data_IF_235546054175
#
_entry.id   IF_235546054175
#
_cell.length_a   1.000
_cell.length_b   1.000
_cell.length_c   1.000
_cell.angle_alpha   90.00
_cell.angle_beta   90.00
_cell.angle_gamma   90.00
#
_symmetry.space_group_name_H-M   'P 1'
#
loop_
_entity.id
_entity.type
_entity.pdbx_description
1 polymer ?
#
# COMPACT_ATOMS: atom_id res chain seq x y z
N UNK A 1 36.02 27.68 40.12
CA UNK A 1 35.70 27.86 41.27
C UNK A 1 34.47 26.92 41.42
N UNK A 2 34.52 25.93 42.34
CA UNK A 2 33.80 24.87 43.08
C UNK A 2 32.88 23.78 42.21
N UNK A 3 33.31 22.69 42.18
CA UNK A 3 32.26 21.70 41.60
C UNK A 3 31.60 20.97 42.86
N UNK A 4 30.35 21.06 42.80
CA UNK A 4 29.47 19.62 43.89
C UNK A 4 29.77 18.16 43.67
N UNK A 5 29.66 17.57 44.75
CA UNK A 5 29.95 16.78 44.99
C UNK A 5 28.83 15.91 45.22
N UNK A 6 28.88 14.38 44.50
CA UNK A 6 27.85 13.45 44.60
C UNK A 6 28.29 12.64 46.06
N UNK A 7 27.14 12.14 46.49
CA UNK A 7 27.39 11.45 47.76
C UNK A 7 26.56 9.64 47.70
N UNK A 8 27.29 8.93 48.53
CA UNK A 8 27.27 7.64 48.01
C UNK A 8 26.04 6.54 48.87
N UNK A 9 25.83 5.44 48.52
CA UNK A 9 24.58 4.64 48.51
C UNK A 9 25.41 4.06 49.95
N UNK A 10 24.69 3.15 50.75
CA UNK A 10 24.58 2.74 51.78
C UNK A 10 24.53 0.94 51.55
N UNK A 11 25.34 0.46 51.20
CA UNK A 11 24.57 -1.40 51.01
C UNK A 11 24.20 -1.99 52.28
N UNK A 12 23.49 -2.85 52.73
CA UNK A 12 24.06 -4.06 53.04
C UNK A 12 22.44 -4.82 53.24
N UNK A 13 21.53 -6.01 53.14
CA UNK A 13 22.32 -7.18 53.92
C UNK A 13 22.28 -8.69 53.63
N UNK A 14 22.73 -9.68 52.98
CA UNK A 14 22.65 -10.93 53.25
C UNK A 14 21.81 -11.76 54.24
N UNK A 15 20.69 -12.60 53.91
CA UNK A 15 20.05 -13.75 54.38
C UNK A 15 19.90 -14.86 54.04
N UNK A 16 20.58 -15.69 54.36
CA UNK A 16 20.57 -17.07 53.90
C UNK A 16 19.51 -17.49 55.03
N UNK A 17 19.02 -19.14 54.34
CA UNK A 17 18.81 -20.12 55.16
C UNK A 17 16.78 -20.49 54.53
N UNK A 18 16.57 -21.73 54.39
CA UNK A 18 17.04 -22.84 54.63
C UNK A 18 16.15 -23.97 53.53
N UNK A 19 17.02 -24.99 53.91
CA UNK A 19 16.57 -26.13 52.73
C UNK A 19 15.62 -27.28 53.57
N UNK A 20 14.59 -27.32 53.24
CA UNK A 20 13.68 -28.63 53.59
C UNK A 20 13.44 -29.45 52.78
N UNK A 21 14.10 -30.60 52.47
CA UNK A 21 14.07 -31.72 52.12
C UNK A 21 12.52 -32.76 52.66
N UNK A 22 11.69 -33.38 52.17
CA UNK A 22 10.89 -34.19 52.54
C UNK A 22 10.63 -34.93 50.95
N UNK A 23 11.09 -36.19 51.42
CA UNK A 23 11.15 -37.75 50.64
C UNK A 23 9.21 -38.13 51.17
N UNK A 24 9.29 -39.15 50.14
CA UNK A 24 8.25 -40.05 49.89
C UNK A 24 7.10 -40.39 49.06
N UNK A 25 6.75 -41.05 48.65
CA UNK A 25 6.88 -42.43 48.13
C UNK A 25 6.31 -42.76 46.70
N UNK A 26 6.97 -43.75 46.10
CA UNK A 26 6.67 -44.15 45.30
C UNK A 26 5.25 -45.09 45.08
N UNK A 27 4.38 -45.36 44.01
CA UNK A 27 3.53 -46.51 43.62
C UNK A 27 3.91 -46.12 42.25
N UNK A 28 4.33 -47.82 41.86
CA UNK A 28 4.12 -48.48 40.51
C UNK A 28 2.70 -48.83 40.22
N UNK A 29 2.32 -48.63 38.73
CA UNK A 29 1.22 -49.78 38.69
C UNK A 29 1.32 -50.02 37.11
N UNK A 30 1.89 -51.11 36.55
CA UNK A 30 2.39 -51.62 35.47
C UNK A 30 1.16 -52.55 34.70
N UNK A 31 0.98 -51.99 33.43
CA UNK A 31 0.73 -53.22 32.55
C UNK A 31 -0.89 -52.38 32.03
N UNK A 32 -0.97 -52.14 30.24
CA UNK A 32 -0.53 -53.56 29.75
C UNK A 32 -0.32 -53.05 28.03
N UNK A 33 0.33 -53.51 27.37
CA UNK A 33 0.93 -53.57 26.26
C UNK A 33 -0.43 -54.52 25.58
N UNK A 34 -0.45 -53.54 24.20
CA UNK A 34 -1.17 -54.62 22.75
C UNK A 34 -0.92 -54.06 21.81
N UNK A 35 0.02 -53.87 20.72
CA UNK A 35 -0.48 -54.27 19.08
C UNK A 35 -0.05 -53.05 18.52
N UNK A 36 1.18 -53.47 18.05
CA UNK A 36 1.58 -52.99 16.53
C UNK A 36 1.18 -53.26 15.43
N UNK A 37 0.42 -52.50 15.22
CA UNK A 37 0.44 -52.55 13.28
C UNK A 37 0.97 -51.33 12.73
N UNK A 38 1.96 -51.42 11.58
CA UNK A 38 2.64 -50.41 11.01
C UNK A 38 1.58 -50.49 9.53
N UNK A 39 0.84 -49.02 9.31
CA UNK A 39 0.97 -48.52 8.02
C UNK A 39 1.77 -47.42 7.76
N UNK A 40 2.96 -47.65 6.63
CA UNK A 40 3.51 -47.11 6.07
C UNK A 40 2.24 -45.72 5.26
N UNK A 41 2.66 -44.82 4.98
CA UNK A 41 1.91 -43.94 4.33
C UNK A 41 0.81 -43.25 4.38
N UNK A 42 1.60 -41.58 4.22
CA UNK A 42 0.55 -40.70 3.96
C UNK A 42 1.19 -39.60 4.64
N UNK A 43 2.23 -38.41 3.80
CA UNK A 43 2.27 -37.16 5.29
C UNK A 43 1.06 -36.76 5.45
N UNK A 44 0.69 -36.81 6.97
CA UNK A 44 -0.42 -36.00 7.77
C UNK A 44 0.06 -34.28 7.35
N UNK A 45 -0.35 -33.80 6.25
CA UNK A 45 -0.36 -32.10 6.07
C UNK A 45 -1.12 -31.90 7.78
N UNK A 46 -0.55 -31.36 8.38
CA UNK A 46 -0.91 -30.60 9.73
C UNK A 46 -2.07 -30.23 9.90
N UNK A 47 -3.23 -30.70 10.15
CA UNK A 47 -4.52 -29.89 10.65
C UNK A 47 -4.56 -28.45 11.42
N UNK A 48 -3.78 -27.42 10.12
CA UNK A 48 -3.35 -26.20 11.25
C UNK A 48 -5.08 -25.88 11.84
N UNK A 49 -5.46 -25.75 12.74
CA UNK A 49 -6.24 -25.48 12.99
C UNK A 49 -6.71 -23.71 13.34
N UNK A 50 -5.85 -23.11 13.59
CA UNK A 50 -5.26 -21.62 13.47
C UNK A 50 -6.31 -21.32 12.55
N UNK A 51 -6.35 -19.41 12.94
CA UNK A 51 -6.52 -18.66 12.14
C UNK A 51 -5.76 -18.68 10.59
N UNK A 52 -6.05 -17.95 9.48
CA UNK A 52 -5.09 -17.87 8.34
C UNK A 52 -4.49 -16.87 8.10
N UNK A 53 -3.83 -16.48 8.65
CA UNK A 53 -3.06 -14.61 8.75
C UNK A 53 -2.79 -14.31 7.30
N UNK A 54 -3.52 -13.01 7.04
CA UNK A 54 -2.66 -12.52 6.03
C UNK A 54 -2.19 -11.00 6.39
N UNK A 55 -0.98 -11.01 6.23
CA UNK A 55 -0.16 -9.88 6.41
C UNK A 55 -0.64 -8.76 5.70
N UNK A 56 0.08 -7.46 6.13
CA UNK A 56 -0.41 -6.14 5.57
C UNK A 56 0.62 -5.73 6.25
N UNK A 57 1.70 -4.70 5.73
CA UNK A 57 2.90 -4.02 5.61
C UNK A 57 2.50 -2.51 5.29
N UNK A 58 1.69 -1.28 5.98
CA UNK A 58 1.50 -0.18 5.55
C UNK A 58 1.40 0.83 6.68
N UNK A 59 1.91 2.15 6.07
CA UNK A 59 2.85 3.43 6.78
C UNK A 59 1.32 3.71 7.71
N UNK A 60 1.55 3.53 9.26
CA UNK A 60 0.89 3.55 10.17
C UNK A 60 1.95 4.63 10.82
N UNK A 61 2.72 4.96 10.72
CA UNK A 61 3.65 6.12 11.14
C UNK A 61 4.70 7.14 10.18
N UNK A 62 5.20 7.93 9.83
CA UNK A 62 5.81 8.47 9.01
C UNK A 62 4.86 9.93 7.89
N UNK A 63 5.38 10.32 7.45
CA UNK A 63 4.83 11.08 6.17
C UNK A 63 3.32 10.80 5.94
N UNK A 64 3.27 9.77 5.35
CA UNK A 64 2.08 8.49 4.74
C UNK A 64 1.18 7.88 6.04
N UNK A 65 1.20 8.75 7.43
CA UNK A 65 0.73 7.77 8.33
C UNK A 65 -1.12 7.66 8.05
N UNK A 66 -1.39 8.81 7.78
CA UNK A 66 -2.88 9.20 7.38
C UNK A 66 -3.59 8.16 6.12
N UNK A 67 -2.55 7.47 5.46
CA UNK A 67 -3.21 6.38 4.37
C UNK A 67 -3.61 5.13 5.04
N UNK A 68 -2.24 4.87 6.23
CA UNK A 68 -2.26 3.67 6.73
C UNK A 68 -3.94 2.91 6.94
N UNK A 69 -4.57 3.78 8.37
CA UNK A 69 -5.67 3.98 8.47
C UNK A 69 -6.65 3.22 7.33
N UNK A 70 -7.22 4.09 6.34
CA UNK A 70 -7.81 4.10 4.95
C UNK A 70 -7.51 2.19 4.68
N UNK A 71 -6.55 2.21 4.50
CA UNK A 71 -6.04 0.90 3.97
C UNK A 71 -6.86 -0.36 4.88
N UNK A 72 -6.14 -0.23 6.20
CA UNK A 72 -6.54 -1.06 7.15
C UNK A 72 -7.70 -1.00 7.49
N UNK A 73 -8.41 -0.61 7.67
CA UNK A 73 -10.48 -0.46 7.78
C UNK A 73 -10.57 -0.99 6.41
N UNK A 74 -10.25 -0.49 5.40
CA UNK A 74 -10.64 -1.23 4.26
C UNK A 74 -10.33 -3.37 4.27
N UNK A 75 -9.50 -3.58 4.37
CA UNK A 75 -9.10 -4.87 4.72
C UNK A 75 -9.73 -5.45 5.67
N UNK A 76 -9.77 -4.53 7.14
CA UNK A 76 -10.32 -4.66 8.26
C UNK A 76 -12.18 -5.60 7.38
N UNK A 77 -12.83 -4.78 7.10
CA UNK A 77 -13.84 -4.77 6.93
C UNK A 77 -14.51 -5.99 6.18
N UNK A 78 -13.63 -6.34 4.97
CA UNK A 78 -13.02 -7.49 4.12
C UNK A 78 -13.09 -8.69 5.12
N UNK A 79 -12.09 -8.51 5.91
CA UNK A 79 -11.91 -10.18 6.66
C UNK A 79 -12.99 -10.10 7.49
N UNK A 80 -13.99 -9.09 8.04
CA UNK A 80 -15.21 -9.26 9.20
C UNK A 80 -16.01 -9.75 8.18
N UNK A 81 -16.36 -9.40 7.00
CA UNK A 81 -17.41 -10.12 6.23
C UNK A 81 -17.43 -11.27 5.75
N UNK A 82 -15.81 -11.79 5.34
CA UNK A 82 -15.64 -12.99 4.93
C UNK A 82 -15.96 -14.35 6.61
N UNK A 83 -15.17 -13.65 7.40
CA UNK A 83 -15.28 -14.39 8.39
C UNK A 83 -16.89 -14.51 9.24
N UNK A 84 -17.93 -13.69 8.96
CA UNK A 84 -19.21 -13.26 8.98
C UNK A 84 -19.52 -14.87 8.36
N UNK A 85 -19.55 -14.90 7.14
CA UNK A 85 -19.47 -15.93 6.48
C UNK A 85 -19.07 -17.58 6.66
N UNK A 86 -18.26 -17.65 7.64
CA UNK A 86 -17.15 -18.74 7.60
C UNK A 86 -16.49 -18.88 7.64
N UNK A 87 -15.61 -17.81 6.69
CA UNK A 87 -14.00 -18.01 6.85
C UNK A 87 -13.77 -18.64 5.40
N UNK A 88 -12.72 -19.04 5.16
CA UNK A 88 -12.14 -19.44 4.34
C UNK A 88 -11.46 -20.81 4.87
N UNK A 89 -11.59 -22.02 3.62
CA UNK A 89 -11.41 -23.31 4.20
C UNK A 89 -11.71 -23.75 5.54
N UNK A 90 -13.20 -23.25 5.98
CA UNK A 90 -13.64 -23.61 7.40
C UNK A 90 -12.99 -22.59 9.18
N UNK A 91 -11.49 -21.73 8.46
CA UNK A 91 -10.85 -21.15 9.49
C UNK A 91 -11.19 -19.81 9.24
N UNK A 92 -11.07 -19.30 9.94
CA UNK A 92 -11.23 -17.45 10.15
C UNK A 92 -9.99 -17.00 9.63
N UNK A 93 -10.02 -16.04 9.04
CA UNK A 93 -9.20 -15.08 8.20
C UNK A 93 -8.54 -13.75 10.32
N UNK A 94 -7.38 -13.97 9.89
CA UNK A 94 -7.02 -12.71 11.06
C UNK A 94 -5.77 -11.77 10.05
N UNK A 95 -5.91 -10.58 10.14
CA UNK A 95 -5.54 -9.41 9.27
C UNK A 95 -4.23 -9.19 10.29
N UNK A 96 -2.76 -9.48 10.06
CA UNK A 96 -1.64 -8.83 10.96
C UNK A 96 -1.15 -7.52 10.13
N UNK A 97 -1.37 -6.35 10.55
CA UNK A 97 -0.51 -5.07 10.35
C UNK A 97 0.44 -4.98 10.80
N UNK A 98 1.96 -4.40 10.24
CA UNK A 98 2.95 -3.90 10.61
C UNK A 98 2.87 -2.59 10.32
N UNK A 99 3.86 -1.71 10.82
CA UNK A 99 3.95 -0.62 10.09
C UNK A 99 5.14 0.03 9.33
N UNK A 100 5.09 0.05 8.39
CA UNK A 100 6.52 0.46 7.35
C UNK A 100 6.88 1.72 7.34
N UNK A 101 6.28 2.74 7.90
CA UNK A 101 6.70 4.30 8.15
C UNK A 101 6.57 4.80 6.33
N UNK A 102 6.19 4.01 5.32
CA UNK A 102 6.82 4.16 4.04
C UNK A 102 8.02 4.30 4.34
N UNK A 103 9.09 4.00 4.99
CA UNK A 103 10.40 3.63 4.56
C UNK A 103 11.03 2.68 4.63
N UNK A 104 12.07 2.38 3.55
CA UNK A 104 12.68 1.07 3.24
C UNK A 104 12.86 0.01 4.22
N UNK A 105 13.77 0.51 4.87
CA UNK A 105 14.47 -0.12 6.13
C UNK A 105 13.04 -0.80 7.49
N UNK A 106 12.42 0.26 7.61
CA UNK A 106 11.03 -0.84 8.80
C UNK A 106 10.32 -1.29 8.07
N UNK A 107 9.87 -1.37 6.53
CA UNK A 107 9.11 -2.40 5.45
C UNK A 107 9.72 -3.36 5.47
N UNK A 108 11.60 -3.97 5.94
CA UNK A 108 11.82 -4.87 5.85
C UNK A 108 11.86 -5.53 6.98
N UNK A 109 11.75 -4.73 8.27
CA UNK A 109 11.57 -5.03 9.28
C UNK A 109 10.05 -5.34 9.84
N UNK A 110 9.20 -4.86 9.06
CA UNK A 110 7.59 -5.43 8.76
C UNK A 110 7.25 -6.69 7.96
N UNK A 111 8.02 -6.72 7.44
CA UNK A 111 7.56 -8.11 6.16
C UNK A 111 8.50 -9.04 7.13
N UNK A 112 9.63 -9.02 7.29
CA UNK A 112 10.06 -10.33 8.66
C UNK A 112 9.14 -10.80 9.82
N UNK A 113 8.59 -10.26 10.11
CA UNK A 113 7.83 -10.12 11.60
C UNK A 113 6.44 -10.85 11.11
N UNK A 114 5.71 -10.29 9.61
CA UNK A 114 4.52 -10.91 8.81
C UNK A 114 5.26 -12.43 8.77
N UNK A 115 6.41 -12.47 7.83
CA UNK A 115 6.87 -14.01 7.78
C UNK A 115 6.87 -14.76 9.03
N UNK A 116 7.26 -14.38 9.96
CA UNK A 116 7.69 -15.07 11.62
C UNK A 116 6.03 -15.34 12.05
N UNK A 117 5.25 -14.00 11.89
CA UNK A 117 3.70 -14.07 12.15
C UNK A 117 3.22 -15.55 11.50
N UNK A 118 3.33 -16.27 10.45
CA UNK A 118 3.04 -17.28 9.41
C UNK A 118 1.96 -16.75 8.40
N UNK A 119 2.42 -15.52 7.54
CA UNK A 119 1.39 -14.77 6.91
C UNK A 119 1.41 -15.86 5.92
N UNK A 120 -0.17 -15.91 5.14
CA UNK A 120 -0.14 -16.89 4.46
C UNK A 120 -0.01 -16.11 2.88
N UNK A 121 -0.19 -14.62 2.76
CA UNK A 121 -0.66 -13.91 1.77
C UNK A 121 -0.29 -12.09 2.29
N UNK A 122 0.56 -11.64 1.59
CA UNK A 122 0.64 -10.13 2.06
C UNK A 122 -0.30 -8.98 1.12
N UNK A 123 -1.03 -8.69 1.88
CA UNK A 123 -2.37 -7.98 1.58
C UNK A 123 -1.75 -6.13 1.50
N UNK A 124 -0.67 -6.00 1.91
CA UNK A 124 0.16 -4.38 1.72
C UNK A 124 0.63 -3.98 0.44
N UNK A 125 1.15 -2.92 0.93
CA UNK A 125 2.04 -2.32 -0.23
C UNK A 125 1.22 -1.19 -0.42
N UNK A 126 1.98 0.13 -0.19
CA UNK A 126 1.67 1.81 -0.19
C UNK A 126 2.65 2.29 -1.33
N UNK A 127 3.90 2.81 -0.59
CA UNK A 127 4.83 3.35 -0.99
C UNK A 127 5.40 2.21 -1.82
N UNK A 128 6.21 2.04 -3.14
CA UNK A 128 7.16 1.66 -3.56
C UNK A 128 8.16 1.18 -3.21
N UNK A 129 9.26 2.59 -3.05
CA UNK A 129 9.99 2.41 -2.50
C UNK A 129 10.23 1.67 -1.13
N UNK A 130 8.95 1.68 -0.33
CA UNK A 130 8.79 0.82 1.01
C UNK A 130 8.93 -1.04 0.61
N UNK A 131 7.99 -0.87 -0.28
CA UNK A 131 7.36 -2.35 -1.01
C UNK A 131 8.23 -2.80 -1.56
N UNK A 132 9.08 -2.08 -2.42
CA UNK A 132 10.43 -2.87 -3.08
C UNK A 132 11.10 -4.22 -2.91
N UNK A 133 11.77 -3.88 -1.25
CA UNK A 133 12.68 -4.49 -1.11
C UNK A 133 12.22 -5.39 0.01
N UNK A 134 10.91 -5.65 0.44
CA UNK A 134 10.37 -6.71 0.57
C UNK A 134 9.78 -7.71 -0.10
N UNK A 135 10.13 -7.53 -1.29
CA UNK A 135 9.55 -8.71 -2.37
C UNK A 135 10.15 -10.21 -2.23
N UNK A 136 11.78 -10.08 -2.46
CA UNK A 136 12.64 -11.01 -2.40
C UNK A 136 12.34 -11.66 -0.94
N UNK A 137 11.49 -10.97 0.20
CA UNK A 137 11.32 -11.38 1.79
C UNK A 137 10.67 -12.98 1.17
N UNK A 138 9.45 -11.87 0.97
CA UNK A 138 8.17 -12.81 0.44
C UNK A 138 8.18 -14.38 -0.52
N UNK A 139 8.71 -13.55 -1.74
CA UNK A 139 9.13 -14.05 -2.52
C UNK A 139 9.56 -16.21 -1.85
N UNK A 140 10.67 -15.57 -1.21
CA UNK A 140 11.53 -16.69 -0.98
C UNK A 140 10.95 -17.70 0.10
N UNK A 141 9.92 -17.00 0.47
CA UNK A 141 9.01 -17.96 1.52
C UNK A 141 8.16 -18.59 0.44
N UNK A 142 7.86 -18.74 -0.41
CA UNK A 142 6.99 -18.61 -0.95
C UNK A 142 5.43 -17.83 -0.71
N UNK A 143 5.28 -16.83 -0.34
CA UNK A 143 4.22 -15.89 0.54
C UNK A 143 3.93 -14.98 -0.74
N UNK A 144 2.46 -15.37 -1.68
CA UNK A 144 2.10 -14.38 -2.69
C UNK A 144 1.72 -12.92 -1.75
N UNK A 145 1.80 -11.95 -2.63
CA UNK A 145 2.03 -10.69 -2.61
C UNK A 145 0.84 -10.39 -3.47
N UNK A 146 -0.57 -9.80 -2.89
CA UNK A 146 -1.56 -8.70 -3.63
C UNK A 146 -1.76 -7.47 -3.16
N UNK A 147 -0.64 -6.43 -3.98
CA UNK A 147 -0.53 -5.34 -3.59
C UNK A 147 -1.61 -4.58 -4.36
N UNK A 148 -1.97 -3.76 -3.18
CA UNK A 148 -3.44 -2.91 -3.47
C UNK A 148 -2.96 -1.38 -3.77
N UNK A 149 -1.90 -1.14 -3.66
CA UNK A 149 -1.77 0.31 -4.37
C UNK A 149 0.03 0.92 -4.73
N UNK A 150 0.81 0.39 -4.22
CA UNK A 150 2.19 0.52 -4.83
C UNK A 150 2.08 -0.13 -6.24
N UNK A 151 2.49 1.00 -7.27
CA UNK A 151 2.69 1.26 -8.73
C UNK A 151 4.02 0.80 -9.49
N UNK A 152 4.93 1.44 -8.80
CA UNK A 152 5.48 1.67 -9.64
C UNK A 152 6.22 0.45 -10.44
N UNK A 153 7.01 0.27 -11.66
CA UNK A 153 7.02 -0.30 -12.64
C UNK A 153 8.19 -1.32 -12.02
N UNK A 154 9.30 -0.85 -11.07
CA UNK A 154 9.98 -1.67 -10.55
C UNK A 154 9.70 -2.72 -9.90
N UNK A 155 8.28 -2.76 -9.30
CA UNK A 155 7.95 -3.68 -8.15
C UNK A 155 7.32 -5.43 -9.33
N UNK A 156 7.34 -5.27 -11.15
CA UNK A 156 7.22 -5.98 -11.58
C UNK A 156 8.38 -6.56 -12.50
N UNK A 157 9.36 -5.34 -12.50
CA UNK A 157 10.25 -5.75 -13.32
C UNK A 157 11.86 -6.81 -13.27
N UNK A 158 11.49 -7.44 -11.59
CA UNK A 158 11.88 -8.56 -11.34
C UNK A 158 11.50 -9.62 -11.56
N UNK A 159 10.23 -9.80 -12.20
CA UNK A 159 9.75 -10.87 -12.63
C UNK A 159 9.33 -12.16 -11.03
N UNK A 160 9.22 -11.58 -9.92
CA UNK A 160 9.20 -12.35 -8.85
C UNK A 160 7.51 -12.82 -9.40
N UNK A 161 7.84 -14.41 -8.74
CA UNK A 161 6.87 -15.77 -8.80
C UNK A 161 5.21 -14.99 -8.23
N UNK A 162 6.02 -14.39 -6.94
CA UNK A 162 4.58 -14.29 -5.96
C UNK A 162 4.31 -12.86 -5.89
N UNK A 163 4.40 -12.11 -6.87
CA UNK A 163 4.23 -11.15 -6.74
C UNK A 163 3.01 -10.54 -7.44
N UNK A 164 1.84 -9.93 -7.01
CA UNK A 164 0.93 -9.32 -8.18
C UNK A 164 0.23 -8.10 -7.57
N UNK A 165 0.14 -6.99 -8.71
CA UNK A 165 -0.61 -5.64 -8.46
C UNK A 165 -1.78 -5.97 -8.81
N UNK A 166 -2.77 -5.48 -7.66
CA UNK A 166 -4.13 -4.77 -8.04
C UNK A 166 -4.64 -3.61 -8.47
N UNK A 167 -3.63 -2.74 -8.21
CA UNK A 167 -3.85 -1.10 -8.62
C UNK A 167 -2.88 -1.23 -10.40
N UNK A 168 -3.10 -0.14 -10.92
CA UNK A 168 -2.78 0.87 -12.20
C UNK A 168 -1.08 0.73 -11.87
N UNK A 169 -0.48 0.14 -12.85
CA UNK A 169 1.46 0.47 -13.17
C UNK A 169 1.38 2.04 -13.36
N UNK A 170 3.09 2.45 -12.95
CA UNK A 170 3.24 3.77 -13.10
C UNK A 170 3.33 3.85 -15.04
N UNK A 171 3.23 2.87 -15.87
CA UNK A 171 3.28 3.05 -17.05
C UNK A 171 2.21 3.31 -17.46
N UNK A 172 0.90 2.81 -16.94
CA UNK A 172 -0.46 3.19 -17.19
C UNK A 172 -1.02 4.26 -16.70
N UNK A 173 -0.40 4.68 -15.40
CA UNK A 173 -0.68 6.41 -14.87
C UNK A 173 -0.08 6.96 -15.79
N UNK A 174 1.46 6.94 -15.85
CA UNK A 174 1.90 7.66 -17.02
C UNK A 174 1.14 8.52 -18.23
N UNK A 175 0.87 7.13 -18.83
CA UNK A 175 0.06 7.28 -20.00
C UNK A 175 -1.33 8.13 -19.94
N UNK A 176 -2.18 7.80 -19.12
CA UNK A 176 -3.33 8.41 -18.45
C UNK A 176 -3.10 10.06 -18.16
N UNK A 177 -1.79 10.59 -17.80
CA UNK A 177 -1.79 11.59 -17.19
C UNK A 177 -1.56 12.12 -18.68
N UNK A 178 -0.53 12.07 -19.52
CA UNK A 178 -0.22 12.74 -20.74
C UNK A 178 -1.77 12.28 -21.76
N UNK A 179 -2.37 11.55 -21.57
CA UNK A 179 -3.53 11.65 -22.15
C UNK A 179 -4.30 12.74 -22.24
N UNK A 180 -4.53 13.06 -20.61
CA UNK A 180 -5.50 14.11 -20.51
C UNK A 180 -4.81 15.22 -20.42
N UNK A 181 -3.34 15.50 -20.24
CA UNK A 181 -2.78 17.13 -20.40
C UNK A 181 -3.02 17.43 -21.98
N UNK A 182 -2.90 15.99 -23.11
CA UNK A 182 -3.43 16.60 -24.22
C UNK A 182 -5.01 16.85 -24.67
N UNK A 183 -5.38 16.00 -23.76
CA UNK A 183 -7.14 16.65 -23.65
C UNK A 183 -7.16 17.55 -23.50
N UNK A 184 -6.71 17.89 -22.29
CA UNK A 184 -6.87 19.33 -21.65
C UNK A 184 -6.43 20.69 -22.07
N UNK A 185 -5.40 20.41 -23.46
CA UNK A 185 -4.70 21.59 -24.21
C UNK A 185 -3.66 21.69 -23.40
N UNK A 186 -2.68 21.18 -22.83
CA UNK A 186 -1.68 21.71 -22.30
C UNK A 186 -0.67 21.90 -23.73
N UNK A 187 0.30 22.86 -23.30
CA UNK A 187 1.10 23.30 -24.48
C UNK A 187 2.65 22.75 -24.17
N UNK A 188 3.01 23.03 -22.78
CA UNK A 188 4.20 23.13 -22.42
C UNK A 188 3.74 22.26 -20.94
N UNK A 189 4.99 21.78 -20.60
CA UNK A 189 4.43 20.85 -19.23
C UNK A 189 5.46 20.74 -18.74
N UNK A 190 6.01 21.23 -17.08
CA UNK A 190 6.99 20.78 -16.38
C UNK A 190 6.76 19.52 -15.49
N UNK A 191 7.48 18.83 -15.48
CA UNK A 191 7.25 17.40 -14.36
C UNK A 191 8.45 17.60 -13.43
N UNK A 192 7.43 17.40 -11.97
CA UNK A 192 8.18 17.54 -10.70
C UNK A 192 8.43 16.24 -10.00
N UNK A 193 9.81 15.54 -9.64
CA UNK A 193 9.75 14.04 -8.57
C UNK A 193 10.07 14.62 -7.32
N UNK A 194 10.17 13.75 -6.27
CA UNK A 194 10.85 13.76 -4.92
C UNK A 194 11.79 12.21 -5.10
N UNK A 195 12.03 12.23 -6.17
CA UNK A 195 13.30 11.21 -6.28
C UNK A 195 12.92 9.34 -5.62
N UNK A 196 11.70 9.57 -5.00
CA UNK A 196 11.45 8.40 -4.38
C UNK A 196 11.05 7.10 -5.76
N UNK A 197 11.14 5.83 -5.80
CA UNK A 197 10.97 4.92 -6.45
C UNK A 197 9.29 5.05 -7.24
N UNK A 198 8.78 5.59 -6.58
CA UNK A 198 6.83 5.82 -6.86
C UNK A 198 7.34 7.26 -8.08
N UNK A 199 7.21 8.40 -7.65
CA UNK A 199 7.36 9.57 -7.88
C UNK A 199 8.25 9.28 -9.37
N UNK A 200 10.10 9.12 -9.32
CA UNK A 200 10.34 8.77 -10.35
C UNK A 200 10.39 8.33 -11.13
N UNK A 201 9.63 7.03 -11.04
CA UNK A 201 9.15 5.95 -11.89
C UNK A 201 8.11 6.76 -13.10
N UNK A 202 7.39 7.29 -12.23
CA UNK A 202 5.82 8.12 -13.12
C UNK A 202 6.53 9.11 -13.44
N UNK A 203 8.03 10.11 -12.96
CA UNK A 203 7.84 10.91 -14.05
C UNK A 203 8.94 10.60 -15.39
N UNK A 204 9.69 9.65 -14.71
CA UNK A 204 10.23 9.33 -16.22
C UNK A 204 9.71 9.02 -17.56
N UNK A 205 8.77 7.85 -17.29
CA UNK A 205 7.77 7.47 -18.01
C UNK A 205 7.06 8.59 -18.50
N UNK A 206 6.54 9.36 -17.71
CA UNK A 206 5.70 10.69 -18.15
C UNK A 206 6.56 11.34 -19.14
N UNK A 207 7.58 12.08 -18.85
CA UNK A 207 9.53 12.49 -19.45
C UNK A 207 9.30 12.33 -20.43
N UNK A 208 9.60 10.28 -20.69
CA UNK A 208 9.72 9.91 -22.28
C UNK A 208 8.47 10.01 -22.98
N UNK A 209 7.18 10.33 -22.90
CA UNK A 209 6.03 10.39 -23.49
C UNK A 209 5.52 12.20 -24.09
N UNK A 210 6.26 13.02 -23.10
CA UNK A 210 6.09 14.35 -23.77
C UNK A 210 7.34 14.39 -24.88
N UNK A 211 6.79 15.38 -25.99
CA UNK A 211 7.27 16.38 -27.13
C UNK A 211 6.75 14.78 -28.00
N UNK A 212 6.35 13.66 -27.43
CA UNK A 212 6.30 12.93 -28.94
C UNK A 212 4.66 13.49 -29.67
N UNK A 213 4.45 13.20 -30.60
CA UNK A 213 3.31 13.46 -32.15
C UNK A 213 2.32 13.12 -31.06
N UNK A 214 1.73 14.47 -30.78
CA UNK A 214 0.03 14.96 -30.50
C UNK A 214 0.19 15.39 -28.90
N UNK A 215 1.27 14.97 -27.89
CA UNK A 215 1.62 15.39 -26.61
C UNK A 215 2.05 16.39 -26.61
N UNK A 216 2.07 17.04 -25.43
CA UNK A 216 2.30 18.50 -25.19
C UNK A 216 3.88 18.65 -24.80
N UNK A 217 4.88 19.65 -25.62
CA UNK A 217 6.49 19.64 -24.81
C UNK A 217 6.39 19.56 -24.02
N UNK A 218 7.47 19.43 -23.67
CA UNK A 218 8.59 19.31 -22.35
C UNK A 218 9.18 20.97 -21.93
N UNK A 219 8.99 21.44 -20.99
CA UNK A 219 9.13 22.40 -20.42
C UNK A 219 10.70 21.87 -19.64
N UNK A 220 10.35 21.69 -18.26
CA UNK A 220 11.81 21.19 -17.50
C UNK A 220 11.41 19.99 -16.39
N UNK A 221 12.42 19.15 -16.07
CA UNK A 221 12.28 18.29 -15.42
C UNK A 221 12.82 18.83 -13.79
N UNK A 222 12.07 18.31 -12.55
CA UNK A 222 12.60 19.19 -11.58
C UNK A 222 12.79 18.44 -10.51
N UNK A 223 13.84 17.49 -9.67
CA UNK A 223 13.21 17.05 -8.47
C UNK A 223 13.56 18.02 -7.22
N UNK A 224 12.54 17.04 -6.09
CA UNK A 224 13.12 18.16 -4.56
C UNK A 224 13.33 16.99 -3.88
N UNK A 225 13.86 16.97 -2.83
CA UNK A 225 14.09 16.36 -1.49
C UNK A 225 12.69 16.16 -0.32
N UNK A 226 12.30 14.70 -0.32
CA UNK A 226 11.13 14.50 0.63
C UNK A 226 11.44 15.54 1.64
N UNK A 227 9.98 15.97 2.28
CA UNK A 227 10.09 16.30 3.75
C UNK A 227 11.19 17.80 4.04
N UNK A 228 11.17 18.71 3.28
CA UNK A 228 11.56 20.40 2.98
C UNK A 228 10.28 20.98 3.36
N UNK A 229 10.04 22.09 3.81
CA UNK A 229 9.17 23.06 4.11
C UNK A 229 9.33 24.36 3.37
N UNK A 230 10.46 24.18 2.14
CA UNK A 230 10.82 25.14 1.48
C UNK A 230 11.17 24.68 0.24
N UNK A 231 10.11 25.02 -0.99
CA UNK A 231 10.21 24.53 -2.17
C UNK A 231 10.73 26.15 -3.26
N UNK A 232 10.40 26.95 -2.69
CA UNK A 232 11.31 28.39 -3.69
C UNK A 232 12.34 28.28 -4.83
N UNK A 233 13.22 27.76 -4.15
CA UNK A 233 14.32 27.25 -5.24
C UNK A 233 13.95 26.92 -6.50
N UNK A 234 13.52 25.63 -6.39
CA UNK A 234 12.77 24.83 -7.09
C UNK A 234 11.72 25.60 -8.26
N UNK A 235 10.30 25.89 -6.98
CA UNK A 235 9.60 27.00 -7.54
C UNK A 235 10.08 27.60 -8.82
N UNK A 236 11.08 28.80 -8.47
CA UNK A 236 11.72 29.33 -9.26
C UNK A 236 12.47 29.00 -10.69
N UNK A 237 12.77 27.99 -10.93
CA UNK A 237 13.67 26.98 -11.86
C UNK A 237 12.76 27.02 -12.48
N UNK A 238 11.61 26.19 -11.87
CA UNK A 238 10.79 25.65 -13.08
C UNK A 238 9.89 26.68 -13.73
N UNK A 239 9.49 27.69 -12.98
CA UNK A 239 8.87 29.14 -13.71
C UNK A 239 9.76 29.98 -14.61
N UNK A 240 10.85 30.02 -14.78
CA UNK A 240 11.85 29.98 -15.63
C UNK A 240 11.07 29.37 -17.11
N UNK A 241 11.33 27.82 -17.17
CA UNK A 241 10.49 27.68 -18.35
C UNK A 241 9.30 28.57 -19.08
N UNK A 242 8.42 28.58 -18.15
CA UNK A 242 7.01 29.17 -18.42
C UNK A 242 6.49 27.77 -18.67
N UNK A 243 5.90 27.32 -17.63
CA UNK A 243 4.93 26.02 -18.51
C UNK A 243 3.69 26.89 -17.83
N UNK A 244 2.39 26.04 -18.95
CA UNK A 244 1.31 25.91 -18.30
C UNK A 244 0.71 24.85 -17.64
N UNK A 245 1.40 23.73 -17.21
CA UNK A 245 0.80 22.62 -16.58
C UNK A 245 2.16 22.26 -15.49
N UNK A 246 1.86 22.22 -14.55
CA UNK A 246 3.19 21.42 -13.75
C UNK A 246 2.13 20.36 -13.28
N UNK A 247 3.10 18.92 -13.59
CA UNK A 247 2.93 17.84 -12.91
C UNK A 247 3.96 17.41 -11.70
N UNK A 248 3.15 17.18 -10.63
CA UNK A 248 3.97 16.65 -9.78
C UNK A 248 3.63 15.20 -9.42
N UNK A 249 4.36 14.17 -9.10
CA UNK A 249 4.39 12.59 -9.16
C UNK A 249 4.12 12.09 -8.51
N UNK A 250 4.63 13.00 -7.23
CA UNK A 250 4.69 12.56 -5.32
C UNK A 250 4.17 12.37 -4.79
N UNK A 251 3.87 12.68 -3.39
CA UNK A 251 3.10 12.35 -2.39
C UNK A 251 2.33 13.54 -1.73
N UNK A 252 0.99 13.77 -1.27
CA UNK A 252 0.41 14.85 -0.96
C UNK A 252 1.01 16.08 -0.06
N UNK A 253 1.69 15.65 0.75
CA UNK A 253 2.89 16.47 1.92
C UNK A 253 3.18 17.89 0.72
N UNK A 254 4.40 17.36 -0.33
CA UNK A 254 5.58 17.80 -1.23
C UNK A 254 4.07 18.56 -1.84
N UNK A 255 3.26 17.71 -2.39
CA UNK A 255 2.17 18.48 -3.34
C UNK A 255 1.89 19.40 -3.11
N UNK A 256 0.83 19.66 -1.81
CA UNK A 256 0.16 20.72 -0.73
C UNK A 256 1.26 21.74 -0.92
N UNK A 257 2.64 21.88 -0.62
CA UNK A 257 3.27 22.49 -0.96
C UNK A 257 3.67 23.41 -1.85
N UNK A 258 4.09 22.83 -2.95
CA UNK A 258 4.36 22.67 -3.94
C UNK A 258 3.11 24.19 -4.52
N UNK A 259 1.87 23.33 -4.89
CA UNK A 259 1.11 24.13 -5.08
C UNK A 259 0.76 25.57 -4.67
N UNK A 260 0.83 25.58 -3.48
CA UNK A 260 0.92 27.12 -2.43
C UNK A 260 1.64 27.86 -2.89
N UNK A 261 3.15 27.38 -2.79
CA UNK A 261 4.27 28.24 -2.97
C UNK A 261 4.45 28.64 -4.34
N UNK A 262 3.99 28.09 -5.68
CA UNK A 262 3.56 27.84 -7.13
C UNK A 262 2.80 29.15 -7.34
N UNK A 263 1.66 29.45 -6.41
CA UNK A 263 0.30 30.16 -6.63
C UNK A 263 0.99 31.05 -5.17
N UNK A 264 1.83 31.82 -4.59
CA UNK A 264 2.13 32.82 -4.27
C UNK A 264 3.69 33.41 -4.84
N UNK A 265 4.35 32.43 -5.80
CA UNK A 265 4.92 33.05 -6.60
C UNK A 265 4.43 34.05 -8.36
N UNK A 266 2.79 33.86 -7.97
CA UNK A 266 2.00 34.10 -9.09
C UNK A 266 1.77 32.99 -9.80
N UNK A 267 2.23 32.00 -10.08
CA UNK A 267 1.68 30.70 -11.04
C UNK A 267 0.48 30.45 -11.60
N UNK A 268 -0.40 30.83 -12.56
CA UNK A 268 -1.41 30.45 -12.89
C UNK A 268 -1.88 29.55 -13.63
N UNK A 269 -0.81 28.91 -14.15
CA UNK A 269 -1.14 27.91 -14.70
C UNK A 269 -1.98 26.82 -13.73
N UNK A 270 -2.25 25.56 -14.89
CA UNK A 270 -2.56 23.95 -14.23
C UNK A 270 -2.11 23.32 -13.08
N UNK A 271 -2.25 23.15 -12.42
CA UNK A 271 -1.75 21.32 -11.65
C UNK A 271 -2.24 20.04 -11.92
N UNK A 272 -1.40 19.19 -12.47
CA UNK A 272 -1.85 17.97 -12.60
C UNK A 272 -0.77 17.16 -11.32
N UNK A 273 -1.53 16.20 -10.58
CA UNK A 273 -0.82 15.34 -9.31
C UNK A 273 -1.21 14.01 -9.34
N UNK A 274 0.23 13.34 -9.27
CA UNK A 274 -0.30 11.57 -9.00
C UNK A 274 -1.41 10.86 -8.12
N UNK A 275 -1.57 9.73 -8.13
CA UNK A 275 -2.88 9.14 -6.80
C UNK A 275 -1.95 9.10 -5.97
N UNK A 276 -0.36 8.96 -5.41
CA UNK A 276 0.07 9.42 -4.24
C UNK A 276 -0.29 10.57 -3.51
N UNK A 277 -0.85 11.55 -4.26
CA UNK A 277 -1.12 13.10 -4.02
C UNK A 277 -2.83 13.28 -3.48
N UNK A 278 -3.55 11.99 -4.14
CA UNK A 278 -4.97 12.20 -3.16
C UNK A 278 -5.40 11.37 -2.07
N UNK A 279 -4.95 13.06 -1.70
CA UNK A 279 -5.74 13.16 -0.09
C UNK A 279 -6.17 14.13 0.40
N UNK A 280 -7.57 14.45 0.92
CA UNK A 280 -7.97 15.84 1.29
C UNK A 280 -6.65 16.78 2.24
N UNK A 281 -5.76 15.97 2.62
CA UNK A 281 -5.10 17.29 3.33
C UNK A 281 -3.85 18.11 2.56
N UNK A 282 -4.11 17.26 0.47
CA UNK A 282 -2.76 18.00 0.30
C UNK A 282 -4.08 19.50 -0.18
N UNK A 283 -4.94 19.49 -0.20
CA UNK A 283 -5.99 20.90 -0.59
C UNK A 283 -5.64 21.41 0.63
N UNK A 284 -5.97 20.89 1.96
CA UNK A 284 -5.57 21.67 2.80
C UNK A 284 -4.24 22.09 3.61
N UNK A 285 -3.67 21.52 3.15
CA UNK A 285 -1.87 22.08 2.91
C UNK A 285 -1.86 23.26 1.97
N UNK A 286 -2.25 23.08 0.72
CA UNK A 286 -2.39 23.90 -0.49
C UNK A 286 -2.97 25.13 0.28
N UNK A 287 -3.95 25.44 0.96
CA UNK A 287 -5.18 26.31 1.27
C UNK A 287 -6.06 25.69 0.00
N UNK A 288 -6.95 26.09 0.65
CA UNK A 288 -8.48 25.51 -0.46
C UNK A 288 -8.44 26.67 -1.61
N UNK A 289 -8.40 27.91 -1.66
CA UNK A 289 -8.01 28.30 -2.63
C UNK A 289 -6.80 28.33 -4.09
N UNK A 290 -5.55 27.80 -3.71
CA UNK A 290 -4.42 27.13 -4.42
C UNK A 290 -5.04 25.98 -4.81
N UNK A 291 -4.99 25.11 -4.14
CA UNK A 291 -5.70 23.75 -4.02
C UNK A 291 -6.59 23.68 -5.43
N UNK A 292 -8.04 24.75 -5.39
CA UNK A 292 -9.15 24.37 -6.64
C UNK A 292 -8.58 24.78 -7.74
N UNK A 293 -9.14 23.47 -8.44
CA UNK A 293 -8.99 23.23 -9.94
C UNK A 293 -7.50 22.40 -10.12
N UNK A 294 -7.12 22.06 -9.40
CA UNK A 294 -5.88 21.03 -9.70
C UNK A 294 -6.71 19.83 -9.73
N UNK A 295 -6.08 18.89 -11.05
CA UNK A 295 -6.75 17.85 -11.34
C UNK A 295 -5.22 16.65 -10.92
N UNK A 296 -5.74 15.22 -10.65
CA UNK A 296 -4.97 14.44 -10.00
C UNK A 296 -5.70 13.24 -11.01
N UNK A 297 -4.48 12.15 -11.38
CA UNK A 297 -4.30 10.78 -12.19
C UNK A 297 -5.20 9.77 -10.64
N UNK A 298 -6.00 9.26 -10.63
CA UNK A 298 -5.91 7.95 -9.71
C UNK A 298 -6.58 7.02 -10.68
N UNK A 299 -6.58 5.44 -9.43
CA UNK A 299 -7.51 4.53 -10.17
C UNK A 299 -8.83 5.08 -8.83
N UNK A 300 -9.73 4.44 -8.94
CA UNK A 300 -11.01 4.68 -8.99
C UNK A 300 -10.89 5.01 -6.78
N UNK A 301 -11.81 5.79 -6.74
CA UNK A 301 -11.94 6.06 -4.71
C UNK A 301 -13.13 5.80 -4.39
N UNK A 302 -13.43 4.90 -3.28
CA UNK A 302 -14.84 4.97 -2.79
C UNK A 302 -16.07 5.88 -3.32
N UNK A 303 -15.37 6.91 -3.24
CA UNK A 303 -16.50 7.88 -4.05
C UNK A 303 -16.78 8.19 -5.24
N UNK A 304 -15.72 7.65 -6.07
CA UNK A 304 -16.20 7.68 -7.60
C UNK A 304 -16.52 6.41 -8.42
N UNK A 305 -16.36 5.54 -7.26
CA UNK A 305 -16.87 3.90 -8.00
C UNK A 305 -18.53 3.87 -7.97
N UNK A 306 -18.88 3.63 -8.69
CA UNK A 306 -20.51 3.32 -9.43
C UNK A 306 -20.78 2.48 -8.35
N UNK A 307 -21.47 2.38 -7.78
CA UNK A 307 -22.25 1.01 -7.02
C UNK A 307 -21.56 0.78 -5.85
N UNK A 308 -20.32 2.08 -5.19
CA UNK A 308 -19.82 1.75 -3.85
C UNK A 308 -20.62 2.33 -2.48
N UNK A 309 -21.98 2.85 -2.82
CA UNK A 309 -22.51 3.51 -2.03
C UNK A 309 -22.62 2.76 -0.41
N UNK A 310 -23.34 1.40 -0.91
CA UNK A 310 -23.47 0.02 0.25
C UNK A 310 -22.14 0.08 1.27
N UNK A 311 -21.40 -0.02 0.47
CA UNK A 311 -19.85 -0.30 0.82
C UNK A 311 -19.26 0.65 2.03
N UNK A 312 -19.33 1.79 1.41
CA UNK A 312 -19.02 3.36 2.04
C UNK A 312 -20.30 3.28 3.27
N UNK A 313 -21.08 3.20 3.18
CA UNK A 313 -22.11 3.17 4.59
C UNK A 313 -21.46 2.39 5.48
N UNK A 314 -21.57 0.59 4.79
CA UNK A 314 -20.77 -0.28 6.15
C UNK A 314 -19.49 -0.03 6.54
N UNK A 315 -18.57 0.75 5.80
CA UNK A 315 -17.61 1.29 6.25
C UNK A 315 -17.60 2.35 7.41
N UNK A 316 -18.48 3.47 6.93
CA UNK A 316 -18.72 4.77 8.32
C UNK A 316 -19.44 3.96 9.46
N UNK A 317 -20.52 3.02 8.86
CA UNK A 317 -20.96 2.38 10.15
C UNK A 317 -20.20 1.50 10.88
N UNK A 318 -19.14 0.90 10.34
CA UNK A 318 -18.00 0.03 11.44
C UNK A 318 -16.90 1.39 12.04
N UNK A 319 -16.34 1.87 11.35
CA UNK A 319 -15.08 2.67 11.91
C UNK A 319 -15.36 4.13 12.22
N UNK A 320 -16.50 4.77 11.93
CA UNK A 320 -16.61 6.02 12.60
C UNK A 320 -16.31 7.52 11.54
N UNK A 321 -15.44 7.16 10.42
CA UNK A 321 -14.89 7.66 9.27
C UNK A 321 -15.27 7.16 8.16
N UNK A 322 -15.30 8.64 7.32
CA UNK A 322 -14.99 8.15 5.59
C UNK A 322 -14.09 7.43 5.27
N UNK A 323 -14.40 6.16 4.55
CA UNK A 323 -13.55 5.62 3.35
C UNK A 323 -12.29 6.57 2.54
N UNK A 324 -11.07 6.51 2.46
CA UNK A 324 -10.53 7.34 1.87
C UNK A 324 -9.56 6.75 0.86
N UNK A 325 -8.60 7.32 -0.11
CA UNK A 325 -7.58 6.48 -0.70
C UNK A 325 -7.15 5.00 -0.50
N UNK A 326 -7.84 4.02 -1.56
CA UNK A 326 -6.71 2.54 -1.35
C UNK A 326 -7.83 2.14 -0.52
N UNK A 327 -8.58 2.41 0.37
CA UNK A 327 -9.57 1.43 1.32
C UNK A 327 -10.38 0.39 0.36
N UNK A 328 -10.69 0.83 -0.77
CA UNK A 328 -11.34 -0.41 -1.86
C UNK A 328 -10.38 -1.65 -2.44
N UNK A 329 -9.05 -0.72 -2.72
CA UNK A 329 -8.48 -1.89 -2.96
C UNK A 329 -7.71 -2.88 -2.33
N UNK A 330 -7.59 -2.76 -0.68
CA UNK A 330 -7.79 -2.64 0.64
C UNK A 330 -8.25 -3.98 0.97
N UNK A 331 -9.54 -3.57 0.52
CA UNK A 331 -10.90 -4.45 0.85
C UNK A 331 -10.55 -5.61 -0.45
N UNK A 332 -10.35 -5.23 -1.87
CA UNK A 332 -10.32 -5.99 -2.73
C UNK A 332 -9.06 -7.11 -2.53
N UNK A 333 -7.71 -6.38 -2.04
CA UNK A 333 -6.43 -7.29 -1.41
C UNK A 333 -6.70 -8.60 -0.87
N UNK A 334 -7.84 -8.01 0.26
CA UNK A 334 -8.06 -9.71 1.21
C UNK A 334 -9.27 -10.39 0.25
N UNK A 335 -10.12 -9.69 -0.40
CA UNK A 335 -10.72 -10.60 -1.31
C UNK A 335 -10.26 -11.92 -2.15
N UNK A 336 -9.63 -11.19 -3.08
CA UNK A 336 -8.53 -11.63 -3.89
C UNK A 336 -7.83 -12.95 -3.07
N UNK A 337 -7.15 -12.59 -2.21
CA UNK A 337 -6.33 -13.09 -1.52
C UNK A 337 -6.75 -14.66 -1.11
N UNK A 338 -8.41 -13.92 -0.37
CA UNK A 338 -9.19 -15.41 0.03
C UNK A 338 -9.77 -16.14 -0.63
N UNK A 339 -10.59 -15.58 -2.13
CA UNK A 339 -10.68 -16.71 -3.25
C UNK A 339 -9.30 -17.52 -3.49
N UNK A 340 -8.52 -16.78 -3.84
CA UNK A 340 -7.21 -17.81 -3.87
C UNK A 340 -7.04 -18.60 -3.91
N UNK A 341 -6.75 -18.26 -1.94
CA UNK A 341 -6.59 -19.52 -1.04
C UNK A 341 -7.90 -20.60 -1.11
N UNK A 342 -9.29 -20.18 -1.39
CA UNK A 342 -10.29 -21.19 -1.50
C UNK A 342 -10.13 -21.97 -2.79
N UNK A 343 -9.95 -21.26 -4.06
CA UNK A 343 -9.68 -22.48 -5.13
C UNK A 343 -8.59 -23.31 -4.73
N UNK A 344 -7.24 -22.45 -4.18
CA UNK A 344 -6.25 -23.70 -3.99
C UNK A 344 -6.68 -24.95 -3.61
N UNK A 345 -7.95 -24.72 -1.98
CA UNK A 345 -7.94 -25.39 -1.61
C UNK A 345 -6.77 -25.84 -0.29
N UNK A 346 -6.00 -24.78 0.02
CA UNK A 346 -4.43 -25.20 0.69
C UNK A 346 -4.16 -23.60 0.80
N UNK A 347 -3.19 -23.38 2.04
CA UNK A 347 -2.76 -22.17 2.61
C UNK A 347 -0.90 -22.18 1.66
N UNK A 348 -1.01 -23.28 1.29
CA UNK A 348 0.47 -23.68 0.43
C UNK A 348 0.39 -22.09 -1.02
N UNK A 349 1.82 -21.26 -0.43
CA UNK A 349 1.96 -20.53 -1.90
C UNK A 349 2.30 -20.67 -2.73
N UNK A 350 2.83 -21.52 -3.81
CA UNK A 350 2.75 -21.85 -4.75
C UNK A 350 1.30 -22.35 -5.47
N UNK A 351 0.65 -23.00 -4.18
CA UNK A 351 -0.84 -23.07 -4.85
C UNK A 351 -1.76 -22.17 -5.01
N UNK A 352 -1.61 -21.41 -4.01
CA UNK A 352 -2.22 -19.73 -3.82
C UNK A 352 -2.10 -19.51 -5.27
N UNK A 353 -0.33 -19.17 -5.36
CA UNK A 353 -0.19 -18.31 -6.65
C UNK A 353 -0.30 -18.51 -8.13
N UNK A 354 0.02 -20.09 -8.09
CA UNK A 354 -1.33 -20.49 -9.29
C UNK A 354 -2.41 -20.48 -9.49
N UNK A 355 -3.59 -20.37 -8.20
CA UNK A 355 -5.04 -19.87 -8.56
C UNK A 355 -4.78 -18.48 -8.59
N UNK A 356 -4.23 -17.10 -8.49
CA UNK A 356 -4.09 -15.69 -8.66
C UNK A 356 -3.96 -15.95 -10.07
N UNK A 357 -3.00 -16.56 -10.80
CA UNK A 357 -2.43 -16.75 -12.13
C UNK A 357 -3.60 -16.96 -12.86
N UNK A 358 -4.10 -18.06 -12.81
CA UNK A 358 -5.99 -18.49 -13.16
C UNK A 358 -6.89 -17.63 -12.53
N UNK A 359 -6.65 -16.67 -12.12
CA UNK A 359 -8.16 -16.08 -11.83
C UNK A 359 -8.63 -15.05 -12.70
N UNK A 360 -9.70 -15.29 -13.74
CA UNK A 360 -10.40 -14.66 -14.32
C UNK A 360 -11.94 -13.95 -13.88
N UNK A 361 -12.24 -12.88 -14.41
CA UNK A 361 -13.65 -12.33 -14.41
C UNK A 361 -13.92 -12.66 -12.44
N UNK A 362 -13.27 -12.33 -11.69
CA UNK A 362 -13.20 -11.68 -10.27
C UNK A 362 -13.40 -10.74 -10.06
N UNK A 363 -14.98 -10.16 -9.23
CA UNK A 363 -15.13 -8.52 -9.37
C UNK A 363 -15.02 -8.25 -8.56
N UNK A 364 -13.87 -7.16 -8.32
CA UNK A 364 -13.16 -6.12 -7.74
C UNK A 364 -13.76 -4.74 -7.81
N UNK A 365 -13.16 -3.58 -7.43
CA UNK A 365 -14.02 -2.61 -7.51
C UNK A 365 -13.65 -1.66 -8.52
N UNK A 366 -12.11 -2.31 -9.42
CA UNK A 366 -12.35 -1.72 -10.86
C UNK A 366 -12.46 -2.28 -11.90
N UNK A 367 -13.34 -3.17 -11.56
CA UNK A 367 -13.76 -4.23 -12.53
C UNK A 367 -13.78 -5.76 -12.21
N UNK A 368 -14.04 -6.54 -13.25
CA UNK A 368 -13.55 -8.07 -13.52
C UNK A 368 -12.05 -8.19 -13.63
N UNK A 369 -11.10 -9.24 -12.68
CA UNK A 369 -9.98 -9.14 -12.41
C UNK A 369 -8.96 -10.19 -13.32
N UNK A 370 -8.49 -10.09 -13.84
CA UNK A 370 -7.41 -10.52 -14.58
C UNK A 370 -6.12 -10.39 -15.01
N UNK A 371 -5.19 -11.00 -14.23
CA UNK A 371 -4.19 -10.88 -14.13
C UNK A 371 -2.91 -10.92 -15.97
N UNK A 372 -2.33 -9.93 -15.99
CA UNK A 372 -1.37 -10.08 -17.43
C UNK A 372 -0.27 -11.24 -16.90
N UNK A 373 0.46 -11.66 -17.78
CA UNK A 373 1.84 -12.57 -17.74
C UNK A 373 2.84 -11.88 -16.61
N UNK A 374 3.03 -10.54 -16.31
CA UNK A 374 3.47 -9.74 -15.78
C UNK A 374 3.14 -9.70 -14.23
N UNK A 375 1.56 -10.23 -13.66
CA UNK A 375 1.18 -10.28 -12.91
C UNK A 375 0.95 -8.60 -12.35
N UNK A 376 0.12 -7.97 -13.78
CA UNK A 376 -0.46 -6.82 -13.22
C UNK A 376 -2.12 -6.85 -13.92
N UNK A 377 -2.71 -5.97 -13.47
CA UNK A 377 -4.12 -5.59 -13.93
C UNK A 377 -4.01 -5.75 -15.64
N UNK A 378 -4.90 -6.93 -16.43
CA UNK A 378 -5.43 -6.49 -17.64
C UNK A 378 -5.58 -5.08 -18.08
N UNK A 379 -6.63 -4.78 -17.02
CA UNK A 379 -7.83 -3.78 -17.00
C UNK A 379 -7.48 -2.52 -16.27
N UNK A 380 -6.32 -2.34 -15.43
CA UNK A 380 -6.24 -1.41 -14.38
C UNK A 380 -6.11 0.21 -15.35
N UNK A 381 -6.95 0.80 -15.43
CA UNK A 381 -7.76 2.26 -15.37
C UNK A 381 -7.47 3.51 -14.88
N UNK A 382 -6.62 4.34 -14.92
CA UNK A 382 -6.68 5.53 -14.66
C UNK A 382 -7.48 6.50 -14.37
N UNK A 383 -8.31 7.46 -14.02
CA UNK A 383 -9.26 8.00 -13.70
C UNK A 383 -8.52 9.43 -13.70
N UNK A 384 -9.23 10.27 -14.24
CA UNK A 384 -8.98 11.95 -13.62
C UNK A 384 -10.07 12.08 -12.89
N UNK A 385 -9.37 13.09 -11.85
CA UNK A 385 -10.05 13.77 -10.76
C UNK A 385 -9.87 15.02 -10.69
N UNK A 386 -10.68 15.99 -10.00
CA UNK A 386 -10.25 17.67 -10.40
C UNK A 386 -10.58 17.63 -8.93
N UNK A 387 -10.05 18.97 -7.95
CA UNK A 387 -10.29 19.64 -6.36
C UNK A 387 -11.61 20.07 -7.52
N UNK A 388 -12.62 20.22 -6.20
CA UNK A 388 -13.81 21.18 -6.55
C UNK A 388 -14.60 21.22 -4.82
N UNK A 389 -14.31 22.17 -4.50
CA UNK A 389 -15.00 22.55 -2.91
C UNK A 389 -14.38 21.71 -2.24
N UNK A 390 -12.90 22.05 -2.25
CA UNK A 390 -12.07 20.90 -1.45
C UNK A 390 -11.99 20.25 -1.62
N UNK A 391 -12.73 18.87 -2.28
CA UNK A 391 -12.50 17.59 -2.60
C UNK A 391 -12.22 16.81 -3.86
N UNK A 392 -11.73 16.20 -3.85
CA UNK A 392 -11.34 15.45 -5.17
C UNK A 392 -12.82 15.00 -5.34
N UNK A 393 -13.09 14.71 -7.05
CA UNK A 393 -14.68 14.57 -8.06
C UNK A 393 -14.04 14.24 -9.07
N UNK A 394 -14.76 12.73 -9.36
CA UNK A 394 -14.48 12.43 -10.80
C UNK A 394 -14.50 14.03 -11.94
N UNK A 395 -13.60 13.99 -12.50
CA UNK A 395 -13.60 14.36 -13.99
C UNK A 395 -13.79 14.17 -15.31
N UNK A 396 -12.77 13.17 -15.36
CA UNK A 396 -12.77 12.38 -16.30
C UNK A 396 -12.40 10.89 -16.33
N UNK A 397 -13.32 10.10 -17.16
CA UNK A 397 -12.44 8.44 -16.94
C UNK A 397 -11.35 7.64 -18.32
N UNK A 398 -11.02 9.28 -18.96
CA UNK A 398 -9.90 8.81 -20.13
C UNK A 398 -10.54 8.06 -21.16
N UNK A 399 -12.03 7.45 -21.34
CA UNK A 399 -12.51 6.95 -22.48
C UNK A 399 -12.52 7.34 -23.56
#
# INVERSE_FOLDING_TARGET
MKRPTIPALPSTARTTSRVVALTSLLTVAALSTTGCNGLVGGGAEGDDKGPIVLGMAIPMSGSSADTGPYMKNGAQLAVDEINAKGGVLGRKLRLQVEDDACDPKTAVAAANKLVAAHAAVSVGGYCSGATLPTLPIFDKRNIPMVIPAANSNQLVSQHLKHVFLINGTGSQQAAAAVAWLSKDGAKKVAVMDDNTSYSKDIADLTWAKLGTAGAPAKAVEEAVNPGESDYSPNVTSVLKSAPDYVYWTGYYQEGGLLIRQFRQAGYKGKFLVGDGSVDPKLVKIAGAEHGEGAFATMTQTPQTTPGAESWIASYKAKFGAEPGPYSTQSYDAVRVAAEAIRKAGSTDGDKVTASLEAMDGFKIFSGPLKFTADHTLSNGGFVILAVKDGQFVLRDSLK
#
